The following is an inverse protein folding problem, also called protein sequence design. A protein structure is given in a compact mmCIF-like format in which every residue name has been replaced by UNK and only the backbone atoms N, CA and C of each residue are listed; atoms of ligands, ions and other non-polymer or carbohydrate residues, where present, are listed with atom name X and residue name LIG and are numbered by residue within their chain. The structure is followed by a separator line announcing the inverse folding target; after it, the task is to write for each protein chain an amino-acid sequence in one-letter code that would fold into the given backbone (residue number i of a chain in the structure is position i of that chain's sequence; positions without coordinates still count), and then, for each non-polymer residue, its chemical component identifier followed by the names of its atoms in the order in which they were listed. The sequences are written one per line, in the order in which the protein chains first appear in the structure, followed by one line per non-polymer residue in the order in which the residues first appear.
data_IF_105522964583
#
_entry.id   IF_105522964583
#
_cell.length_a   1.000
_cell.length_b   1.000
_cell.length_c   1.000
_cell.angle_alpha   90.00
_cell.angle_beta   90.00
_cell.angle_gamma   90.00
#
_symmetry.space_group_name_H-M   'P 1'
#
loop_
_entity.id
_entity.type
_entity.pdbx_description
1 polymer ?
#
# COMPACT_ATOMS: atom_id res chain seq x y z
N UNK A 1 22.77 15.46 68.57
CA UNK A 1 23.04 15.07 67.44
C UNK A 1 21.94 14.71 66.96
N UNK A 2 20.52 14.80 66.07
CA UNK A 2 19.79 14.23 65.93
C UNK A 2 19.49 14.42 64.22
N UNK A 3 20.01 13.26 64.20
CA UNK A 3 19.73 13.65 61.98
C UNK A 3 18.08 13.15 61.69
N UNK A 4 17.82 14.12 61.16
CA UNK A 4 16.41 13.80 60.46
C UNK A 4 16.85 13.22 58.89
N UNK A 5 16.10 12.28 58.81
CA UNK A 5 16.08 11.53 57.05
C UNK A 5 14.61 12.29 57.09
N UNK A 6 14.44 13.08 55.66
CA UNK A 6 13.41 12.86 54.51
C UNK A 6 13.58 12.06 53.86
N UNK A 7 12.04 11.40 53.72
CA UNK A 7 12.18 10.85 52.20
C UNK A 7 11.25 11.55 51.25
N UNK A 8 12.03 11.39 49.99
CA UNK A 8 12.09 11.80 48.64
C UNK A 8 10.72 11.00 47.62
N UNK A 9 9.69 11.90 47.84
CA UNK A 9 8.45 10.97 47.34
C UNK A 9 8.69 11.26 45.71
N UNK A 10 8.99 10.61 45.10
CA UNK A 10 9.18 10.42 43.78
C UNK A 10 7.56 10.54 42.46
N UNK A 11 7.30 11.48 42.20
CA UNK A 11 6.24 11.91 41.62
C UNK A 11 6.71 11.13 40.24
N UNK A 12 6.01 9.65 39.89
CA UNK A 12 6.02 9.54 38.60
C UNK A 12 4.51 10.34 37.54
N UNK A 13 5.06 10.91 36.94
CA UNK A 13 4.59 11.69 35.49
C UNK A 13 4.03 10.69 34.94
N UNK A 14 2.77 9.89 34.45
CA UNK A 14 2.30 8.90 33.40
C UNK A 14 1.73 9.87 32.14
N UNK A 15 2.63 10.11 31.52
CA UNK A 15 2.45 10.41 30.45
C UNK A 15 1.06 9.85 29.53
N UNK A 16 0.18 10.15 30.12
CA UNK A 16 -1.07 9.39 28.48
C UNK A 16 -1.03 9.79 27.53
N UNK A 17 -0.60 9.14 26.64
CA UNK A 17 -0.37 9.10 25.02
C UNK A 17 -1.76 8.63 24.66
N UNK A 18 -2.72 9.63 24.66
CA UNK A 18 -3.68 9.68 23.90
C UNK A 18 -3.72 9.08 22.73
N UNK A 19 -4.03 7.43 22.45
CA UNK A 19 -3.92 6.81 21.04
C UNK A 19 -5.78 6.89 20.85
N UNK A 20 -6.22 7.52 20.01
CA UNK A 20 -7.28 8.28 19.63
C UNK A 20 -8.08 6.30 19.51
N UNK A 21 -8.56 5.25 20.03
CA UNK A 21 -9.20 4.68 20.15
C UNK A 21 -10.32 4.99 19.35
N UNK A 22 -10.70 4.05 18.55
CA UNK A 22 -12.08 4.03 17.46
C UNK A 22 -12.53 3.69 17.90
N UNK A 23 -14.18 4.24 18.08
CA UNK A 23 -15.34 4.08 18.67
C UNK A 23 -15.99 2.68 18.94
N UNK A 24 -17.04 2.26 19.40
CA UNK A 24 -17.09 1.24 19.46
C UNK A 24 -18.14 1.48 18.46
N UNK A 25 -17.43 0.44 17.53
CA UNK A 25 -18.23 0.11 16.33
C UNK A 25 -19.25 -0.64 16.63
N UNK A 26 -20.19 -0.68 16.04
CA UNK A 26 -21.33 -2.00 16.25
C UNK A 26 -21.14 -3.32 15.91
N UNK A 27 -19.75 -3.45 15.70
CA UNK A 27 -19.23 -4.84 15.15
C UNK A 27 -19.05 -5.01 13.96
N UNK A 28 -19.87 -6.33 13.00
CA UNK A 28 -19.55 -6.77 11.68
C UNK A 28 -20.41 -5.80 10.88
N UNK A 29 -20.78 -4.71 11.29
CA UNK A 29 -22.34 -4.20 10.62
C UNK A 29 -21.46 -2.87 10.01
N UNK A 30 -20.76 -2.17 10.56
CA UNK A 30 -19.82 -0.87 10.41
C UNK A 30 -18.89 -1.19 9.50
N UNK A 31 -18.96 -0.88 8.31
CA UNK A 31 -17.49 -0.55 7.74
C UNK A 31 -17.49 0.83 7.52
N UNK A 32 -15.75 1.05 7.47
CA UNK A 32 -14.93 0.06 7.91
C UNK A 32 -14.05 0.32 8.89
N UNK A 33 -14.38 -0.75 9.60
CA UNK A 33 -14.25 -1.58 10.95
C UNK A 33 -12.98 -2.73 11.06
N UNK A 34 -12.54 -3.15 9.77
CA UNK A 34 -10.86 -3.57 9.31
C UNK A 34 -9.94 -3.48 10.77
N UNK A 35 -9.90 -4.18 10.89
CA UNK A 35 -8.36 -4.13 12.14
C UNK A 35 -6.86 -3.61 10.87
N UNK A 36 -7.05 -2.37 10.80
CA UNK A 36 -6.17 -2.10 9.35
C UNK A 36 -5.64 -0.78 9.52
N UNK A 37 -5.02 0.20 10.73
CA UNK A 37 -4.50 1.11 11.24
C UNK A 37 -5.57 1.85 11.74
N UNK A 38 -5.29 2.93 12.65
CA UNK A 38 -4.00 4.06 11.50
C UNK A 38 -2.50 3.06 11.62
N UNK A 39 -1.95 2.98 10.42
CA UNK A 39 -0.58 2.22 10.61
C UNK A 39 0.60 3.36 11.20
N UNK A 40 1.13 3.38 12.02
CA UNK A 40 2.32 3.81 12.57
C UNK A 40 3.68 3.70 11.91
N UNK A 41 4.33 4.91 11.20
CA UNK A 41 5.39 4.52 10.79
C UNK A 41 6.81 4.15 12.04
N UNK A 42 7.48 3.23 11.60
CA UNK A 42 8.34 2.43 12.36
C UNK A 42 9.26 3.74 12.24
N UNK A 43 9.92 3.47 13.88
CA UNK A 43 11.55 4.09 14.34
C UNK A 43 12.44 3.52 13.72
N UNK A 44 13.26 4.15 13.52
CA UNK A 44 14.71 3.84 13.29
C UNK A 44 15.17 2.56 14.19
N UNK A 45 15.29 2.55 15.01
CA UNK A 45 15.29 1.22 16.06
C UNK A 45 14.52 0.41 16.18
N UNK A 46 13.54 0.06 15.31
CA UNK A 46 12.73 -0.86 15.30
C UNK A 46 12.72 -1.12 13.67
N UNK A 47 13.99 -0.82 12.71
CA UNK A 47 13.87 -1.43 11.64
C UNK A 47 15.56 -2.06 12.09
N UNK A 48 16.09 -0.84 12.73
CA UNK A 48 17.98 -1.62 12.58
C UNK A 48 17.67 -1.87 14.05
N UNK A 49 18.87 -3.36 13.59
CA UNK A 49 19.43 -4.02 14.71
C UNK A 49 21.17 -3.36 15.28
N UNK A 50 21.41 -2.19 16.13
CA UNK A 50 22.25 -1.80 16.57
C UNK A 50 22.30 -0.68 15.62
N UNK A 51 23.33 -0.61 14.85
CA UNK A 51 24.04 0.52 13.66
C UNK A 51 23.68 -0.22 12.08
N UNK A 52 23.43 -1.50 12.63
CA UNK A 52 23.13 -2.68 10.90
C UNK A 52 21.57 -2.43 10.86
N UNK A 53 21.76 -1.07 9.70
CA UNK A 53 20.53 -1.07 9.13
C UNK A 53 20.59 -1.82 7.68
N UNK A 54 20.14 -3.09 7.57
CA UNK A 54 20.12 -3.66 6.39
C UNK A 54 19.22 -3.26 5.41
N UNK A 55 19.33 -2.52 4.50
CA UNK A 55 17.71 -1.61 3.57
C UNK A 55 18.29 -0.26 4.35
N UNK A 56 18.88 0.23 4.70
CA UNK A 56 19.60 1.66 4.96
C UNK A 56 20.77 1.84 5.43
N UNK A 57 21.75 2.26 4.47
CA UNK A 57 23.04 2.53 4.39
C UNK A 57 23.03 4.37 4.83
N UNK A 58 22.92 4.08 6.78
CA UNK A 58 23.64 5.09 7.25
C UNK A 58 24.12 6.66 6.09
N UNK A 59 23.57 7.38 6.41
CA UNK A 59 23.90 8.68 5.90
C UNK A 59 25.65 8.57 7.16
N UNK A 60 26.17 9.18 6.40
CA UNK A 60 27.48 9.81 7.42
C UNK A 60 26.87 10.54 8.56
N UNK A 61 27.61 10.39 10.04
CA UNK A 61 27.39 10.83 11.08
C UNK A 61 28.01 12.30 11.14
N UNK A 62 26.79 12.65 11.29
CA UNK A 62 26.65 14.54 11.33
C UNK A 62 25.26 15.26 10.74
N UNK A 63 24.47 14.34 9.79
CA UNK A 63 23.10 15.15 9.43
C UNK A 63 21.91 14.64 10.42
N UNK A 64 21.64 15.78 11.02
CA UNK A 64 20.89 15.99 11.92
C UNK A 64 18.98 15.90 11.21
N UNK A 65 19.17 15.39 10.18
CA UNK A 65 17.64 15.52 9.84
C UNK A 65 17.47 13.75 9.39
N UNK A 66 17.98 12.89 9.84
CA UNK A 66 17.01 11.23 10.06
C UNK A 66 16.42 11.02 8.26
N UNK A 67 16.71 11.16 6.96
CA UNK A 67 16.15 10.71 6.54
C UNK A 67 16.84 9.65 5.79
N UNK A 68 16.51 8.40 6.11
CA UNK A 68 16.22 6.96 5.85
C UNK A 68 16.94 6.83 3.91
N UNK A 69 18.12 6.49 3.36
CA UNK A 69 17.82 6.47 1.93
C UNK A 69 18.55 4.86 1.65
N UNK A 70 18.08 4.32 1.01
CA UNK A 70 18.21 2.56 1.08
C UNK A 70 19.66 2.68 0.05
N UNK A 71 20.86 1.96 0.34
CA UNK A 71 21.50 2.08 -1.15
C UNK A 71 20.95 0.59 -1.47
N UNK A 72 21.26 0.85 -2.86
CA UNK A 72 20.47 0.24 -4.10
C UNK A 72 19.40 -0.49 -4.06
N UNK A 73 18.70 0.37 -2.85
CA UNK A 73 17.07 0.14 -3.14
C UNK A 73 16.79 1.28 -4.53
N UNK A 74 16.17 0.81 -5.45
CA UNK A 74 15.26 1.68 -6.49
C UNK A 74 15.05 3.27 -5.74
N UNK A 75 15.05 3.77 -6.90
CA UNK A 75 13.48 5.09 -6.48
C UNK A 75 12.38 4.05 -6.51
N UNK A 76 12.02 3.50 -6.01
CA UNK A 76 10.96 2.78 -6.32
C UNK A 76 9.61 3.28 -5.92
N UNK A 77 8.85 3.65 -7.39
CA UNK A 77 7.35 3.44 -7.28
C UNK A 77 6.50 2.52 -7.01
N UNK A 78 5.47 2.60 -5.73
CA UNK A 78 5.02 0.64 -6.19
C UNK A 78 5.33 -0.12 -5.91
N UNK A 79 5.56 -0.33 -4.48
CA UNK A 79 5.66 -1.71 -3.92
C UNK A 79 4.38 -2.90 -3.89
N UNK A 80 4.99 -3.79 -4.46
CA UNK A 80 4.33 -5.43 -3.80
C UNK A 80 4.47 -6.18 -3.12
N UNK A 81 4.33 -6.33 -2.04
CA UNK A 81 4.38 -7.60 -1.43
C UNK A 81 3.96 -8.88 -1.11
N UNK A 82 4.50 -10.05 -1.39
CA UNK A 82 4.66 -11.38 -0.90
C UNK A 82 4.97 -11.95 0.27
N UNK A 83 4.02 -12.26 1.16
CA UNK A 83 4.08 -13.35 2.41
C UNK A 83 4.41 -14.39 2.43
N UNK A 84 5.23 -15.34 2.72
CA UNK A 84 5.71 -16.48 2.97
C UNK A 84 5.58 -16.87 4.48
N UNK A 85 5.68 -18.13 4.89
CA UNK A 85 5.42 -18.70 5.80
C UNK A 85 4.30 -18.04 7.10
N UNK A 86 4.46 -18.16 8.61
CA UNK A 86 3.98 -18.04 8.97
C UNK A 86 4.27 -17.05 10.15
N UNK A 87 5.97 -17.32 9.82
CA UNK A 87 6.61 -16.11 11.05
C UNK A 87 6.77 -16.80 12.07
N UNK A 88 6.31 -18.44 12.53
CA UNK A 88 6.77 -18.83 13.53
C UNK A 88 8.14 -19.71 13.31
N UNK A 89 8.76 -19.89 14.08
CA UNK A 89 9.80 -20.79 14.04
C UNK A 89 11.31 -20.22 12.70
N UNK A 90 10.77 -19.34 12.42
CA UNK A 90 11.67 -18.61 11.68
C UNK A 90 11.46 -18.50 10.06
N UNK A 91 10.33 -19.05 10.37
CA UNK A 91 10.14 -19.09 8.50
C UNK A 91 9.44 -18.38 7.93
N UNK A 92 9.55 -16.89 8.29
CA UNK A 92 9.08 -16.18 7.73
C UNK A 92 9.84 -15.40 6.15
N UNK A 93 9.24 -15.14 5.77
CA UNK A 93 9.75 -14.48 4.43
C UNK A 93 9.13 -13.33 3.60
N UNK A 94 9.51 -12.20 3.48
CA UNK A 94 8.95 -11.39 2.64
C UNK A 94 9.53 -11.02 1.79
N UNK A 95 8.93 -11.22 0.57
CA UNK A 95 9.51 -10.49 -0.92
C UNK A 95 8.53 -9.59 -1.79
N UNK A 96 9.38 -8.38 -1.96
CA UNK A 96 9.22 -7.20 -2.51
C UNK A 96 9.32 -6.74 -3.89
N UNK A 97 8.61 -6.85 -4.52
CA UNK A 97 8.70 -6.42 -6.02
C UNK A 97 8.18 -5.15 -6.32
N UNK A 98 9.43 -3.90 -6.81
CA UNK A 98 9.11 -2.56 -7.24
C UNK A 98 10.42 -2.28 -8.06
N UNK A 99 9.92 -0.91 -8.30
CA UNK A 99 10.21 -0.84 -10.11
C UNK A 99 11.90 -0.27 -9.63
N UNK A 100 12.18 -0.37 -11.03
CA UNK A 100 13.79 0.66 -10.84
C UNK A 100 14.03 1.40 -11.84
N UNK A 101 14.18 2.76 -12.08
CA UNK A 101 14.64 3.44 -12.65
C UNK A 101 15.44 4.59 -12.58
N UNK A 102 16.45 5.42 -12.99
CA UNK A 102 16.81 6.61 -12.69
C UNK A 102 15.68 7.72 -12.25
N UNK A 103 16.37 8.35 -11.57
CA UNK A 103 15.25 9.79 -10.80
C UNK A 103 14.48 10.25 -12.02
N UNK A 104 13.40 10.86 -11.68
CA UNK A 104 12.53 11.63 -12.54
C UNK A 104 12.29 11.21 -13.98
N UNK A 105 12.70 9.79 -14.16
CA UNK A 105 12.69 9.16 -15.53
C UNK A 105 11.54 8.06 -15.36
N UNK A 106 10.82 7.48 -15.86
CA UNK A 106 9.34 6.37 -16.00
C UNK A 106 10.39 5.38 -15.65
N UNK A 107 10.25 4.09 -14.82
CA UNK A 107 10.55 2.78 -14.65
C UNK A 107 10.75 1.75 -15.38
N UNK A 108 12.23 1.56 -15.88
CA UNK A 108 12.57 0.56 -17.31
C UNK A 108 12.30 -0.78 -16.84
N UNK A 109 12.64 -1.07 -14.77
CA UNK A 109 12.97 -2.50 -14.48
C UNK A 109 11.72 -2.45 -13.64
N UNK A 110 12.01 -3.90 -13.30
CA UNK A 110 11.11 -4.22 -12.39
C UNK A 110 12.40 -5.06 -11.37
N UNK A 111 12.07 -5.03 -10.02
CA UNK A 111 13.44 -5.48 -9.20
C UNK A 111 12.74 -6.56 -8.31
N UNK A 112 13.09 -7.42 -7.60
CA UNK A 112 13.12 -8.25 -6.58
C UNK A 112 13.90 -8.06 -5.34
N UNK A 113 13.59 -7.96 -3.95
CA UNK A 113 14.20 -8.11 -3.19
C UNK A 113 13.40 -8.63 -1.81
N UNK A 114 14.38 -10.14 -1.06
CA UNK A 114 13.74 -10.78 0.13
C UNK A 114 14.09 -10.32 1.82
N UNK A 115 13.52 -10.58 2.41
CA UNK A 115 13.36 -10.38 3.82
C UNK A 115 12.95 -11.13 4.75
N UNK A 116 13.89 -11.97 5.08
CA UNK A 116 13.85 -12.96 6.12
C UNK A 116 12.76 -12.98 7.63
N UNK A 117 12.94 -11.17 7.93
CA UNK A 117 12.19 -10.80 9.08
C UNK A 117 11.60 -9.26 8.60
N UNK A 118 11.06 -8.98 7.75
CA UNK A 118 9.95 -8.11 7.10
C UNK A 118 10.93 -7.17 6.92
N UNK A 119 12.12 -6.52 7.47
CA UNK A 119 12.48 -5.39 7.69
C UNK A 119 13.95 -5.02 7.16
N UNK A 120 14.70 -6.55 6.79
CA UNK A 120 16.02 -5.99 6.21
C UNK A 120 16.07 -6.69 4.65
N UNK A 121 15.67 -5.80 3.71
CA UNK A 121 16.07 -6.41 2.14
C UNK A 121 17.17 -6.30 1.93
N UNK A 122 17.36 -7.87 1.48
CA UNK A 122 18.61 -8.20 0.83
C UNK A 122 18.31 -8.41 -0.26
N UNK A 123 19.34 -8.71 -1.10
CA UNK A 123 19.50 -9.94 -2.53
C UNK A 123 18.49 -9.00 -3.57
N UNK A 124 18.96 -8.03 -4.17
CA UNK A 124 18.16 -6.85 -4.84
C UNK A 124 18.66 -7.89 -6.32
N UNK A 125 17.64 -8.06 -6.89
CA UNK A 125 17.34 -8.58 -8.38
C UNK A 125 16.76 -7.70 -9.42
N UNK A 126 17.12 -7.45 -10.57
CA UNK A 126 16.15 -7.42 -11.93
C UNK A 126 15.60 -8.77 -11.94
N UNK A 127 14.31 -8.56 -11.94
CA UNK A 127 13.48 -9.59 -12.64
C UNK A 127 12.75 -9.83 -13.65
N UNK A 128 12.32 -8.19 -14.28
CA UNK A 128 11.58 -7.70 -15.47
C UNK A 128 12.06 -6.74 -15.65
N UNK A 129 12.39 -6.47 -17.08
CA UNK A 129 13.17 -5.13 -18.08
C UNK A 129 12.39 -4.86 -19.05
N UNK A 130 11.67 -3.41 -19.55
CA UNK A 130 10.94 -2.83 -20.58
C UNK A 130 11.56 -3.51 -21.65
N UNK A 131 10.76 -4.32 -22.93
CA UNK A 131 11.49 -4.41 -23.88
C UNK A 131 10.34 -4.80 -24.82
N UNK A 132 9.09 -5.11 -24.73
CA UNK A 132 8.26 -5.29 -25.63
C UNK A 132 7.44 -4.21 -26.31
N UNK A 133 7.26 -3.87 -27.50
CA UNK A 133 7.03 -2.69 -27.85
C UNK A 133 5.44 -2.10 -27.39
N UNK A 134 4.97 -3.30 -26.72
CA UNK A 134 3.73 -2.60 -25.88
C UNK A 134 3.49 -1.69 -24.68
N UNK A 135 5.23 -1.98 -24.70
CA UNK A 135 5.26 -1.76 -22.92
C UNK A 135 5.92 0.05 -23.17
N UNK A 136 6.46 0.30 -24.41
CA UNK A 136 6.94 1.49 -24.85
C UNK A 136 7.83 2.16 -23.96
N UNK A 137 8.74 1.12 -23.39
CA UNK A 137 9.94 1.88 -23.03
C UNK A 137 9.91 1.62 -21.32
N UNK A 138 8.67 1.64 -20.54
CA UNK A 138 8.76 1.54 -19.25
C UNK A 138 7.76 0.40 -18.47
N UNK A 139 7.84 0.10 -17.52
CA UNK A 139 7.39 -0.73 -17.21
C UNK A 139 7.07 -0.41 -15.06
N UNK A 140 6.05 -0.21 -14.56
CA UNK A 140 5.51 -0.08 -13.49
C UNK A 140 4.66 -0.17 -12.25
N UNK A 141 4.21 -0.43 -11.57
CA UNK A 141 3.23 -0.56 -10.72
C UNK A 141 2.99 -2.26 -10.73
N UNK A 142 4.10 -3.01 -10.08
CA UNK A 142 4.35 -4.65 -9.93
C UNK A 142 2.96 -4.48 -9.13
N UNK A 143 2.47 -5.76 -8.97
CA UNK A 143 0.97 -6.37 -8.29
C UNK A 143 1.69 -8.08 -8.35
N UNK A 144 2.07 -8.81 -7.72
CA UNK A 144 2.45 -9.80 -7.44
C UNK A 144 1.57 -10.67 -6.23
N UNK A 145 1.04 -12.29 -7.48
CA UNK A 145 0.10 -12.52 -6.76
C UNK A 145 0.60 -14.29 -6.64
N UNK A 146 0.54 -15.14 -5.77
CA UNK A 146 0.83 -16.71 -5.83
C UNK A 146 -0.28 -17.47 -6.76
N UNK A 147 -0.20 -17.88 -7.83
CA UNK A 147 -1.04 -18.83 -8.27
C UNK A 147 -0.73 -20.21 -8.97
N UNK A 148 -1.39 -20.71 -7.78
CA UNK A 148 -1.00 -22.54 -8.42
C UNK A 148 0.97 -22.98 -8.62
N UNK A 149 1.16 -22.20 -7.70
CA UNK A 149 2.97 -22.52 -7.59
C UNK A 149 3.86 -21.60 -7.96
N UNK A 150 3.35 -20.95 -9.33
CA UNK A 150 3.75 -19.63 -9.41
C UNK A 150 3.56 -18.49 -8.87
N UNK A 151 4.45 -17.32 -9.43
CA UNK A 151 4.17 -16.10 -8.95
C UNK A 151 3.49 -15.13 -10.33
N UNK A 152 2.67 -14.30 -10.42
CA UNK A 152 2.08 -14.06 -11.31
C UNK A 152 2.18 -12.62 -11.00
N UNK A 153 2.79 -11.82 -12.22
CA UNK A 153 3.31 -10.27 -11.55
C UNK A 153 2.64 -9.54 -12.88
N UNK A 154 1.77 -8.87 -12.04
CA UNK A 154 1.12 -8.02 -12.98
C UNK A 154 1.78 -6.64 -13.01
N UNK A 155 1.77 -5.43 -14.54
CA UNK A 155 2.55 -4.36 -13.98
C UNK A 155 1.69 -3.28 -15.15
N UNK A 156 1.74 -2.05 -14.71
CA UNK A 156 1.78 -1.18 -15.82
C UNK A 156 2.54 -0.70 -16.58
N UNK A 157 2.30 -0.36 -18.08
CA UNK A 157 3.26 -0.10 -19.03
C UNK A 157 2.88 1.13 -19.51
N UNK A 158 4.35 1.76 -20.03
CA UNK A 158 4.25 3.11 -20.64
C UNK A 158 3.86 3.80 -21.59
N UNK A 159 3.02 2.52 -22.43
CA UNK A 159 2.43 2.63 -23.49
C UNK A 159 0.93 2.95 -22.96
N UNK A 160 0.85 2.71 -21.46
CA UNK A 160 -0.80 2.67 -21.44
C UNK A 160 -0.96 1.20 -21.39
N UNK A 161 -1.64 1.35 -20.28
CA UNK A 161 -2.16 -0.44 -19.98
C UNK A 161 -1.68 -0.98 -19.15
N UNK A 162 -1.97 -2.59 -18.73
CA UNK A 162 -1.78 -3.44 -17.71
C UNK A 162 -1.29 -4.70 -18.34
N UNK A 163 -0.11 -5.01 -18.21
CA UNK A 163 0.28 -6.04 -18.81
C UNK A 163 0.28 -7.58 -17.67
N UNK A 164 1.27 -8.46 -17.84
CA UNK A 164 0.94 -9.51 -17.01
C UNK A 164 2.48 -10.58 -17.18
N UNK A 165 3.13 -10.93 -16.60
CA UNK A 165 4.51 -11.64 -16.33
C UNK A 165 4.50 -13.00 -15.30
N UNK A 166 4.58 -14.19 -16.10
CA UNK A 166 4.56 -15.33 -14.94
C UNK A 166 6.29 -15.84 -14.55
N UNK A 167 6.41 -16.19 -13.44
CA UNK A 167 7.69 -16.69 -12.95
C UNK A 167 7.81 -17.87 -13.63
N UNK A 168 8.87 -18.29 -14.17
CA UNK A 168 9.58 -19.64 -14.84
C UNK A 168 9.73 -20.53 -14.17
N UNK A 169 10.46 -19.65 -12.70
CA UNK A 169 11.24 -20.61 -11.58
C UNK A 169 10.32 -20.69 -9.86
N UNK A 170 9.00 -21.17 -10.55
CA UNK A 170 7.81 -21.03 -9.93
C UNK A 170 7.37 -20.39 -8.39
N UNK A 171 7.76 -20.38 -7.21
CA UNK A 171 7.98 -19.82 -6.18
C UNK A 171 8.90 -19.10 -6.23
N UNK A 172 10.34 -19.08 -6.27
CA UNK A 172 11.19 -18.32 -5.95
C UNK A 172 10.87 -16.74 -6.79
N UNK A 173 10.55 -16.68 -8.08
CA UNK A 173 10.22 -15.49 -8.90
C UNK A 173 11.38 -14.48 -9.38
N UNK A 174 12.40 -15.39 -9.66
CA UNK A 174 13.19 -14.45 -9.98
C UNK A 174 13.82 -14.09 -11.55
N UNK A 175 12.69 -15.31 -12.31
CA UNK A 175 12.87 -15.04 -13.71
C UNK A 175 11.83 -14.69 -14.27
N UNK A 176 10.84 -13.86 -14.73
CA UNK A 176 9.53 -13.94 -15.31
C UNK A 176 9.65 -14.13 -17.36
N UNK A 177 8.71 -14.90 -17.32
CA UNK A 177 7.97 -15.14 -19.27
C UNK A 177 7.03 -13.73 -18.73
N UNK A 178 7.49 -13.10 -19.71
CA UNK A 178 5.86 -11.77 -20.00
C UNK A 178 4.81 -12.47 -21.49
N UNK A 179 3.49 -12.46 -21.37
CA UNK A 179 2.83 -12.75 -22.22
C UNK A 179 2.84 -11.54 -23.39
N UNK A 180 2.17 -12.40 -24.64
CA UNK A 180 2.02 -11.75 -25.64
C UNK A 180 2.15 -9.93 -25.88
N UNK A 181 0.79 -9.29 -25.27
CA UNK A 181 0.84 -8.48 -25.24
C UNK A 181 -0.43 -7.47 -23.65
N UNK A 182 -0.67 -6.52 -23.81
CA UNK A 182 -1.26 -6.25 -22.59
C UNK A 182 -2.34 -6.92 -22.64
N UNK A 183 -2.71 -6.77 -21.27
CA UNK A 183 -4.32 -7.49 -20.73
C UNK A 183 -5.47 -6.72 -21.23
N UNK A 184 -6.39 -7.73 -21.78
CA UNK A 184 -7.45 -7.15 -22.84
C UNK A 184 -8.61 -6.59 -21.47
N UNK A 185 -9.09 -5.32 -21.14
CA UNK A 185 -10.37 -5.26 -20.60
C UNK A 185 -11.46 -4.75 -21.53
N UNK A 186 -12.50 -6.02 -20.95
CA UNK A 186 -13.72 -6.21 -22.01
C UNK A 186 -14.53 -5.11 -21.35
N UNK A 187 -15.65 -4.98 -21.95
CA UNK A 187 -16.89 -4.33 -20.89
C UNK A 187 -16.54 -2.60 -21.81
N UNK A 188 -18.00 -2.42 -21.95
CA UNK A 188 -17.65 -0.38 -22.22
C UNK A 188 -17.04 0.04 -21.05
N UNK A 189 -15.93 1.46 -21.69
CA UNK A 189 -15.43 1.76 -21.37
C UNK A 189 -16.13 3.20 -20.66
N UNK A 190 -16.02 3.74 -19.19
CA UNK A 190 -16.63 4.95 -19.04
C UNK A 190 -15.88 5.86 -18.96
N UNK A 191 -15.80 7.02 -20.42
CA UNK A 191 -14.78 8.10 -20.45
C UNK A 191 -15.26 9.27 -19.84
N UNK A 192 -16.02 8.75 -19.05
CA UNK A 192 -16.46 10.06 -18.03
C UNK A 192 -15.46 10.16 -16.58
N UNK A 193 -14.73 8.97 -16.33
CA UNK A 193 -13.61 8.51 -15.68
C UNK A 193 -12.38 8.22 -15.28
N UNK A 194 -12.74 6.99 -16.68
CA UNK A 194 -11.84 6.68 -17.20
C UNK A 194 -11.06 7.13 -18.36
N UNK A 195 -10.78 8.45 -17.88
CA UNK A 195 -10.11 9.49 -18.93
C UNK A 195 -8.76 9.12 -18.90
N UNK A 196 -7.99 8.11 -18.69
CA UNK A 196 -6.76 7.93 -19.07
C UNK A 196 -6.39 6.34 -19.01
N UNK A 197 -5.31 5.88 -19.57
CA UNK A 197 -5.41 4.13 -19.44
C UNK A 197 -5.08 3.32 -18.54
N UNK A 198 -5.51 2.45 -18.27
CA UNK A 198 -5.49 1.67 -17.07
C UNK A 198 -4.01 1.58 -16.34
N UNK A 199 -4.16 2.31 -15.08
CA UNK A 199 -2.31 1.58 -14.64
C UNK A 199 -2.37 1.13 -13.05
N UNK A 200 -1.46 0.79 -12.26
CA UNK A 200 -1.17 0.96 -11.08
C UNK A 200 -2.65 -0.45 -10.62
N UNK A 201 -2.35 -1.56 -11.17
CA UNK A 201 -3.30 -3.01 -10.79
C UNK A 201 -2.77 -3.46 -10.00
N UNK A 202 -4.05 -3.50 -9.05
CA UNK A 202 -3.77 -4.72 -7.67
C UNK A 202 -4.92 -5.72 -8.21
N UNK A 203 -4.37 -7.00 -7.99
CA UNK A 203 -5.38 -8.45 -8.15
C UNK A 203 -4.93 -9.45 -7.16
N UNK A 204 -6.15 -9.14 -6.60
CA UNK A 204 -6.82 -10.28 -5.65
C UNK A 204 -7.31 -11.85 -6.60
N UNK A 205 -6.97 -12.88 -5.59
CA UNK A 205 -7.62 -14.20 -6.04
C UNK A 205 -9.26 -15.07 -5.58
N UNK A 206 -9.99 -14.89 -6.07
CA UNK A 206 -11.08 -15.67 -4.82
C UNK A 206 -11.22 -16.81 -4.37
N UNK A 207 -11.61 -17.40 -4.06
CA UNK A 207 -11.74 -18.91 -3.32
C UNK A 207 -12.46 -19.67 -4.95
N UNK A 208 -13.21 -19.20 -5.73
CA UNK A 208 -13.78 -20.06 -6.63
C UNK A 208 -12.52 -19.75 -7.52
N UNK A 209 -11.12 -19.38 -7.06
CA UNK A 209 -10.62 -19.65 -8.47
C UNK A 209 -10.44 -18.08 -9.57
N UNK A 210 -11.29 -17.58 -9.50
CA UNK A 210 -12.05 -15.98 -10.64
C UNK A 210 -10.87 -15.09 -9.53
N UNK A 211 -10.74 -14.20 -10.59
CA UNK A 211 -9.79 -12.93 -10.20
C UNK A 211 -10.74 -11.64 -10.45
N UNK A 212 -10.11 -10.76 -9.29
CA UNK A 212 -10.53 -9.10 -9.34
C UNK A 212 -9.34 -8.30 -9.34
N UNK A 213 -9.28 -7.38 -10.72
CA UNK A 213 -8.18 -6.47 -10.81
C UNK A 213 -9.00 -5.11 -10.61
N UNK A 214 -8.23 -4.62 -9.50
CA UNK A 214 -8.52 -2.79 -9.33
C UNK A 214 -7.55 -2.17 -9.91
N UNK A 215 -8.02 -1.42 -10.53
CA UNK A 215 -6.78 -0.68 -11.43
C UNK A 215 -7.17 1.30 -11.33
N UNK A 216 -6.21 2.00 -11.47
CA UNK A 216 -6.45 3.59 -11.63
C UNK A 216 -6.78 4.13 -13.02
N UNK A 217 -7.77 4.73 -13.22
CA UNK A 217 -7.63 5.60 -14.21
C UNK A 217 -8.34 7.01 -13.96
N UNK A 218 -7.58 7.83 -14.46
CA UNK A 218 -7.79 9.53 -14.64
C UNK A 218 -7.87 9.86 -13.38
N UNK A 219 -8.55 10.10 -12.42
CA UNK A 219 -9.01 10.20 -10.91
C UNK A 219 -9.44 9.69 -9.97
N UNK A 220 -9.93 8.43 -10.43
CA UNK A 220 -10.53 6.92 -10.14
C UNK A 220 -10.32 6.02 -9.82
N UNK A 221 -11.14 4.87 -9.06
CA UNK A 221 -10.43 3.52 -9.63
C UNK A 221 -11.86 2.56 -9.63
N UNK A 222 -10.99 2.02 -10.98
CA UNK A 222 -12.26 0.76 -11.29
C UNK A 222 -11.77 -0.65 -10.88
N UNK A 223 -12.82 -1.22 -11.21
CA UNK A 223 -12.79 -2.92 -11.28
C UNK A 223 -12.99 -3.72 -12.09
N UNK A 224 -12.34 -4.70 -12.51
CA UNK A 224 -12.67 -5.68 -13.28
C UNK A 224 -12.88 -7.57 -12.84
N UNK A 225 -13.42 -8.04 -13.49
CA UNK A 225 -13.01 -9.91 -13.38
C UNK A 225 -12.85 -10.79 -14.41
N UNK A 226 -12.27 -11.41 -13.95
CA UNK A 226 -11.86 -12.57 -14.85
C UNK A 226 -11.44 -13.64 -14.59
N UNK A 227 -12.01 -15.18 -14.88
CA UNK A 227 -11.72 -16.88 -14.82
C UNK A 227 -10.74 -16.86 -14.12
N UNK A 228 -9.31 -16.33 -15.10
CA UNK A 228 -8.65 -16.98 -15.52
C UNK A 228 -7.26 -16.02 -15.47
N UNK A 229 -7.75 -14.77 -14.94
CA UNK A 229 -6.71 -13.33 -14.67
C UNK A 229 -5.50 -12.91 -15.53
N UNK A 230 -6.49 -13.57 -16.95
CA UNK A 230 -5.83 -12.95 -18.54
C UNK A 230 -6.63 -11.71 -18.83
N UNK A 231 -8.02 -12.36 -19.34
CA UNK A 231 -8.94 -11.43 -20.12
C UNK A 231 -10.09 -10.96 -18.82
N UNK A 232 -9.91 -9.56 -18.60
CA UNK A 232 -11.16 -9.34 -17.20
C UNK A 232 -11.99 -8.58 -18.62
N UNK A 233 -13.14 -8.68 -17.63
CA UNK A 233 -14.46 -7.60 -18.21
C UNK A 233 -14.41 -6.45 -16.62
N UNK A 234 -14.88 -5.29 -17.39
CA UNK A 234 -15.02 -4.36 -16.11
C UNK A 234 -16.16 -4.09 -15.89
N UNK A 235 -16.40 -4.16 -14.29
CA UNK A 235 -17.42 -4.27 -13.10
C UNK A 235 -18.34 -2.80 -13.07
N UNK A 236 -19.42 -2.68 -13.09
CA UNK A 236 -19.69 -1.34 -12.59
C UNK A 236 -20.50 -1.47 -11.30
N UNK A 237 -19.95 -0.83 -10.18
CA UNK A 237 -19.58 -0.91 -9.26
C UNK A 237 -21.34 -0.24 -8.01
N UNK A 238 -22.52 0.51 -8.97
CA UNK A 238 -23.57 0.46 -9.17
C UNK A 238 -24.33 0.73 -10.57
N UNK A 239 -25.03 -0.76 -10.78
CA UNK A 239 -25.94 -1.06 -12.02
C UNK A 239 -26.97 -0.75 -11.31
N UNK A 240 -27.57 0.46 -10.76
CA UNK A 240 -28.67 1.12 -10.88
C UNK A 240 -28.76 2.46 -11.44
N UNK A 241 -27.03 2.35 -11.28
CA UNK A 241 -27.03 3.87 -12.30
C UNK A 241 -26.50 3.75 -14.06
N UNK A 242 -27.30 4.50 -15.00
CA UNK A 242 -27.47 4.20 -16.60
C UNK A 242 -25.95 4.14 -17.03
N UNK A 243 -24.90 4.42 -16.34
CA UNK A 243 -23.34 4.51 -16.76
C UNK A 243 -22.48 3.68 -15.68
N UNK A 244 -21.26 2.87 -16.18
CA UNK A 244 -20.35 2.33 -15.22
C UNK A 244 -19.85 3.35 -14.16
N UNK A 245 -19.98 2.99 -13.31
CA UNK A 245 -19.45 3.82 -11.49
C UNK A 245 -18.28 3.36 -11.37
N UNK A 246 -17.05 4.03 -10.97
CA UNK A 246 -15.77 3.42 -10.18
C UNK A 246 -16.32 2.98 -9.46
N UNK A 247 -15.04 1.90 -8.37
CA UNK A 247 -15.58 0.99 -7.08
C UNK A 247 -14.93 2.74 -5.78
N UNK A 248 -14.06 3.22 -6.00
CA UNK A 248 -13.48 4.62 -5.81
C UNK A 248 -13.71 5.78 -6.35
N UNK A 249 -14.29 6.88 -6.13
CA UNK A 249 -13.80 8.18 -6.96
C UNK A 249 -13.34 9.22 -5.84
N UNK A 250 -12.76 10.24 -6.11
CA UNK A 250 -12.47 11.26 -5.34
C UNK A 250 -13.75 11.74 -4.50
N UNK A 251 -13.56 12.51 -3.21
CA UNK A 251 -14.21 13.10 -1.99
C UNK A 251 -15.12 13.94 -2.55
N UNK A 252 -16.66 14.22 -2.55
CA UNK A 252 -16.62 15.90 -2.56
C UNK A 252 -15.90 17.04 -2.23
N UNK A 253 -15.78 18.00 -3.17
CA UNK A 253 -15.09 19.33 -2.49
C UNK A 253 -15.88 19.94 -1.37
N UNK A 254 -15.32 20.00 -0.60
CA UNK A 254 -15.83 20.81 0.52
C UNK A 254 -14.98 22.18 0.66
N UNK A 255 -15.45 23.18 0.78
CA UNK A 255 -15.05 24.61 1.07
C UNK A 255 -14.94 24.66 2.91
N UNK A 256 -13.69 25.14 2.90
CA UNK A 256 -12.63 25.48 3.82
C UNK A 256 -13.46 26.12 5.33
N UNK A 257 -13.74 27.25 4.62
CA UNK A 257 -14.71 28.31 5.32
C UNK A 257 -16.18 27.38 5.85
N UNK A 258 -16.85 26.69 5.36
CA UNK A 258 -17.72 25.98 5.86
C UNK A 258 -17.51 25.17 6.76
N UNK A 259 -16.83 24.43 6.85
CA UNK A 259 -16.08 23.37 8.15
C UNK A 259 -16.71 23.87 9.41
N UNK A 260 -16.87 22.99 10.27
CA UNK A 260 -16.69 23.46 11.75
C UNK A 260 -15.56 22.99 12.29
N UNK A 261 -15.20 23.76 13.03
CA UNK A 261 -13.86 23.77 14.11
C UNK A 261 -13.48 22.44 14.22
N UNK A 262 -12.13 22.10 13.96
CA UNK A 262 -11.30 20.71 14.20
C UNK A 262 -12.12 19.53 12.85
N UNK A 263 -13.51 19.98 12.06
CA UNK A 263 -13.10 19.07 11.14
C UNK A 263 -12.17 19.24 9.83
N UNK A 264 -11.83 17.93 9.19
CA UNK A 264 -10.37 18.02 8.26
C UNK A 264 -10.92 17.80 6.84
N UNK A 265 -10.62 18.70 6.10
CA UNK A 265 -10.48 18.47 4.84
C UNK A 265 -10.43 17.07 4.22
N UNK A 266 -11.22 16.83 3.17
CA UNK A 266 -10.65 15.19 2.36
C UNK A 266 -9.63 15.07 2.33
N UNK A 267 -9.07 14.08 2.21
CA UNK A 267 -7.33 13.91 1.41
C UNK A 267 -7.10 13.23 0.00
N UNK A 268 -8.45 13.20 -0.28
CA UNK A 268 -8.86 12.94 -1.48
C UNK A 268 -9.52 13.64 -2.59
N UNK A 269 -9.74 14.77 -2.48
CA UNK A 269 -11.11 15.51 -2.94
C UNK A 269 -10.29 16.06 -3.91
N UNK A 270 -9.41 15.14 -4.67
CA UNK A 270 -8.60 15.42 -5.81
C UNK A 270 -8.37 14.43 -7.07
N UNK A 271 -7.98 13.27 -5.86
CA UNK A 271 -7.93 11.97 -7.17
C UNK A 271 -7.85 10.94 -6.17
N UNK A 272 -8.13 9.70 -6.30
CA UNK A 272 -8.06 8.21 -5.27
C UNK A 272 -6.77 7.46 -6.59
N UNK A 273 -6.02 6.51 -6.37
CA UNK A 273 -4.39 6.16 -7.19
C UNK A 273 -4.20 5.11 -6.41
N UNK A 274 -3.36 4.28 -7.21
CA UNK A 274 -2.17 3.36 -6.78
C UNK A 274 -3.43 2.15 -5.31
N UNK A 275 -4.26 1.21 -6.39
CA UNK A 275 -5.23 0.61 -4.97
C UNK A 275 -3.98 -0.62 -4.45
N UNK A 276 -4.37 -0.87 -3.90
CA UNK A 276 -3.92 -2.34 -3.24
C UNK A 276 -5.14 -3.25 -1.96
N UNK A 277 -5.18 -4.07 -2.94
CA UNK A 277 -6.69 -4.87 -2.45
C UNK A 277 -5.58 -6.16 -1.38
N UNK A 278 -6.66 -6.51 -0.23
CA UNK A 278 -6.18 -7.57 0.87
C UNK A 278 -7.72 -8.30 0.92
N UNK A 279 -8.05 -9.44 0.86
CA UNK A 279 -9.35 -10.02 1.11
C UNK A 279 -8.68 -10.55 3.08
N UNK A 280 -9.53 -10.61 3.86
CA UNK A 280 -9.88 -10.77 5.41
C UNK A 280 -10.96 -11.52 5.92
N UNK A 281 -11.23 -11.53 6.62
CA UNK A 281 -12.25 -12.07 7.77
C UNK A 281 -12.73 -10.91 8.26
N UNK A 282 -13.55 -10.81 9.21
CA UNK A 282 -14.63 -10.00 9.63
C UNK A 282 -14.45 -10.52 11.08
N UNK A 283 -14.65 -9.79 12.20
CA UNK A 283 -15.00 -10.79 13.43
C UNK A 283 -16.07 -11.60 13.33
N UNK A 284 -16.61 -11.68 12.34
CA UNK A 284 -18.30 -12.65 12.41
C UNK A 284 -17.82 -13.75 11.23
N UNK A 285 -16.64 -13.45 10.54
CA UNK A 285 -15.89 -14.27 9.52
C UNK A 285 -17.27 -14.59 8.26
N UNK A 286 -17.10 -13.17 8.05
CA UNK A 286 -17.67 -12.54 6.68
C UNK A 286 -16.40 -12.35 5.44
N UNK A 287 -16.47 -12.62 4.33
CA UNK A 287 -15.60 -12.30 3.48
C UNK A 287 -15.44 -10.80 3.53
N UNK A 288 -14.62 -9.82 3.44
CA UNK A 288 -14.59 -8.64 3.48
C UNK A 288 -13.05 -8.17 2.42
N UNK A 289 -13.51 -7.40 1.63
CA UNK A 289 -12.22 -6.96 0.91
C UNK A 289 -11.73 -5.70 1.03
N UNK A 290 -10.65 -5.06 1.30
CA UNK A 290 -9.93 -4.23 2.19
C UNK A 290 -9.44 -3.33 1.19
N UNK A 291 -9.52 -2.33 0.47
CA UNK A 291 -8.68 -1.32 -0.29
C UNK A 291 -7.33 -0.54 0.14
N UNK A 292 -6.80 -0.27 0.28
CA UNK A 292 -5.85 0.73 0.32
C UNK A 292 -5.33 1.39 -0.59
N UNK A 293 -5.23 2.80 -0.98
CA UNK A 293 -4.93 3.65 -2.08
C UNK A 293 -4.73 4.99 -1.82
N UNK A 294 -4.12 5.50 -2.51
CA UNK A 294 -3.46 6.92 -2.60
C UNK A 294 -4.59 7.44 -2.96
N UNK A 295 -4.95 8.52 -2.01
CA UNK A 295 -5.86 9.83 -1.42
C UNK A 295 -5.09 11.40 -1.82
N UNK A 296 -5.06 11.89 -2.86
CA UNK A 296 -4.48 13.07 -3.55
C UNK A 296 -5.68 14.19 -2.93
N UNK A 297 -5.28 15.45 -2.62
CA UNK A 297 -5.63 16.89 -1.84
C UNK A 297 -5.27 17.75 -3.42
N UNK A 298 -6.13 18.33 -3.32
CA UNK A 298 -6.06 19.28 -4.05
C UNK A 298 -5.14 20.51 -3.90
N UNK A 299 -3.85 20.26 -2.74
CA UNK A 299 -3.08 21.39 -2.42
C UNK A 299 -1.77 20.43 -2.58
N UNK A 300 -2.03 19.47 -3.49
CA UNK A 300 -1.10 18.15 -3.70
C UNK A 300 -0.64 17.35 -2.99
N UNK A 301 -0.71 17.52 -1.58
CA UNK A 301 -0.90 16.38 -0.58
C UNK A 301 -1.59 14.59 -1.34
N UNK A 302 -0.56 14.26 -0.30
CA UNK A 302 -1.41 12.71 -0.58
C UNK A 302 -0.69 11.50 0.72
N UNK A 303 -1.85 11.00 0.61
CA UNK A 303 -2.05 10.00 2.29
C UNK A 303 -2.68 8.67 1.64
N UNK A 304 -2.29 7.65 2.24
CA UNK A 304 -2.87 6.21 2.55
C UNK A 304 -4.01 6.39 2.82
N UNK A 305 -5.05 5.99 2.03
CA UNK A 305 -6.62 5.72 2.43
C UNK A 305 -7.27 4.52 2.66
N UNK A 306 -7.83 4.25 3.40
CA UNK A 306 -8.88 2.50 3.37
C UNK A 306 -9.96 3.08 3.71
N UNK A 307 -10.72 1.68 2.17
CA UNK A 307 -12.24 1.83 2.06
C UNK A 307 -12.39 -0.16 2.31
N UNK A 308 -13.74 -0.47 2.72
CA UNK A 308 -13.72 -1.79 2.87
C UNK A 308 -15.28 -1.94 1.95
N UNK A 309 -15.45 -3.31 1.87
CA UNK A 309 -16.61 -3.76 1.19
C UNK A 309 -16.81 -5.53 1.79
N UNK A 310 -18.50 -5.90 1.60
CA UNK A 310 -18.58 -7.34 2.22
C UNK A 310 -19.16 -7.39 0.92
N UNK A 311 -18.71 -8.90 0.56
CA UNK A 311 -19.37 -9.53 -0.84
C UNK A 311 -18.22 -9.11 -1.60
N UNK A 312 -18.06 -10.16 -2.87
CA UNK A 312 -17.46 -9.67 -4.32
C UNK A 312 -17.44 -8.55 -5.01
N UNK A 313 -19.05 -7.73 -4.73
CA UNK A 313 -18.89 -6.88 -5.64
C UNK A 313 -19.56 -5.65 -4.77
N UNK A 314 -20.12 -4.24 -5.68
CA UNK A 314 -20.82 -3.43 -5.08
C UNK A 314 -19.64 -2.22 -4.77
N UNK A 315 -20.43 -1.04 -4.57
CA UNK A 315 -19.53 0.26 -4.01
C UNK A 315 -18.18 -0.18 -2.69
N UNK A 316 -16.89 0.83 -2.69
CA UNK A 316 -16.62 0.36 -1.34
C UNK A 316 -16.91 1.42 -0.26
N UNK A 317 -17.04 1.10 0.56
CA UNK A 317 -17.44 2.31 1.96
C UNK A 317 -16.05 2.78 2.06
N UNK A 318 -15.65 3.90 2.16
CA UNK A 318 -14.66 4.64 2.45
C UNK A 318 -14.23 5.26 3.96
N UNK A 319 -13.80 5.26 4.79
CA UNK A 319 -12.77 5.39 6.02
C UNK A 319 -13.13 7.08 5.93
N UNK A 320 -13.37 7.53 6.52
CA UNK A 320 -13.16 9.02 6.90
C UNK A 320 -11.39 9.21 7.61
N UNK A 321 -10.84 9.86 6.83
CA UNK A 321 -9.39 10.38 6.89
C UNK A 321 -8.07 9.20 6.29
N UNK A 322 -6.89 9.12 6.67
CA UNK A 322 -6.05 7.93 5.99
C UNK A 322 -5.97 7.94 7.11
N UNK A 323 -5.21 6.50 6.45
CA UNK A 323 -4.61 5.18 7.61
C UNK A 323 -3.12 5.40 7.99
N UNK A 324 -2.43 6.32 6.91
CA UNK A 324 -0.82 6.85 6.98
C UNK A 324 -0.87 7.75 5.98
N UNK A 325 -0.23 8.67 6.51
CA UNK A 325 0.26 10.07 5.62
C UNK A 325 0.16 11.03 6.96
N UNK A 326 0.42 11.96 6.56
CA UNK A 326 0.08 13.33 7.08
C UNK A 326 0.89 14.26 7.41
N UNK A 327 1.61 13.99 8.07
CA UNK A 327 3.24 14.05 8.28
C UNK A 327 4.08 13.31 9.01
N UNK A 328 4.75 12.47 8.35
CA UNK A 328 5.85 11.34 8.45
C UNK A 328 7.27 12.00 9.06
N UNK A 329 7.56 11.04 9.33
CA UNK A 329 9.02 11.61 9.79
C UNK A 329 9.49 12.46 10.57
N UNK A 330 8.56 13.39 11.29
CA UNK A 330 8.87 14.76 11.41
C UNK A 330 9.29 15.55 11.05
N UNK A 331 8.61 15.48 9.62
CA UNK A 331 8.71 16.34 8.59
C UNK A 331 8.21 17.43 9.12
N UNK A 332 8.11 18.68 9.34
CA UNK A 332 7.90 20.08 10.43
C UNK A 332 6.79 20.46 9.47
N UNK A 333 7.57 20.49 8.20
CA UNK A 333 6.77 21.25 7.08
C UNK A 333 5.64 20.75 6.24
N UNK A 334 5.60 19.05 6.29
CA UNK A 334 4.34 18.46 5.58
C UNK A 334 4.67 18.24 4.48
N UNK A 335 6.21 18.51 3.62
CA UNK A 335 6.26 17.76 2.69
C UNK A 335 6.21 16.58 2.33
N UNK A 336 5.81 15.70 3.25
CA UNK A 336 6.40 14.07 2.51
C UNK A 336 4.96 13.35 2.55
N UNK A 337 4.93 12.98 0.95
CA UNK A 337 3.62 12.89 0.40
C UNK A 337 4.04 10.62 0.65
N UNK A 338 2.89 10.42 0.89
CA UNK A 338 2.39 8.76 1.46
C UNK A 338 1.88 8.23 -0.22
N UNK A 339 2.23 7.70 -0.96
CA UNK A 339 1.61 6.74 -1.88
C UNK A 339 1.72 4.96 -2.50
N UNK A 340 0.81 4.85 -3.18
CA UNK A 340 1.25 3.10 -3.52
C UNK A 340 1.75 2.35 -2.41
N UNK A 341 0.64 1.95 -1.78
CA UNK A 341 0.67 1.01 -0.61
C UNK A 341 0.46 0.15 -1.00
N UNK A 342 0.93 -0.95 0.11
CA UNK A 342 0.93 -2.57 -0.26
C UNK A 342 0.98 -3.19 1.39
N UNK A 343 0.30 -4.11 1.66
CA UNK A 343 -0.05 -4.27 3.06
C UNK A 343 0.50 -5.91 3.18
N UNK A 344 1.27 -5.89 4.04
CA UNK A 344 1.63 -7.30 4.79
C UNK A 344 1.03 -7.90 5.86
N UNK A 345 0.04 -9.08 6.16
CA UNK A 345 -0.41 -9.27 7.37
C UNK A 345 0.41 -10.75 7.73
N UNK A 346 -0.06 -10.49 9.05
CA UNK A 346 1.11 -11.22 10.11
C UNK A 346 0.55 -11.69 11.14
N UNK A 347 -0.59 -12.85 10.89
CA UNK A 347 -1.13 -13.59 12.23
C UNK A 347 -1.95 -11.78 13.21
N UNK A 348 -1.12 -11.29 14.52
CA UNK A 348 -1.29 -10.49 15.35
C UNK A 348 -0.98 -9.31 14.91
N UNK A 349 0.08 -8.64 14.01
CA UNK A 349 -0.13 -7.11 13.19
C UNK A 349 -0.18 -7.26 11.50
N UNK A 350 0.28 -6.08 10.86
CA UNK A 350 0.60 -5.60 9.70
C UNK A 350 1.12 -4.71 9.71
N UNK A 351 2.11 -4.74 8.33
CA UNK A 351 3.07 -3.74 7.77
C UNK A 351 2.54 -3.63 6.61
N UNK A 352 2.68 -2.09 6.44
CA UNK A 352 1.94 -1.61 5.36
C UNK A 352 3.31 -0.60 4.88
N UNK A 353 3.56 -1.28 3.36
CA UNK A 353 4.90 -0.80 2.66
C UNK A 353 4.38 0.52 1.48
N UNK A 354 4.92 1.63 1.80
CA UNK A 354 4.07 2.60 1.13
C UNK A 354 5.74 3.34 0.24
N UNK A 355 5.71 4.35 -0.94
CA UNK A 355 6.65 4.96 -1.59
C UNK A 355 6.29 6.49 -0.59
N UNK A 356 7.24 7.00 -0.56
CA UNK A 356 7.27 8.12 0.26
C UNK A 356 8.07 9.14 -0.41
N UNK A 357 7.32 10.56 -1.28
CA UNK A 357 8.38 11.25 -1.68
C UNK A 357 8.81 12.36 -0.86
N UNK A 358 9.70 12.76 -1.12
CA UNK A 358 10.70 13.93 -0.07
C UNK A 358 11.46 14.57 -0.63
N UNK A 359 11.40 15.96 -1.03
CA UNK A 359 12.25 16.69 -1.62
C UNK A 359 12.48 16.24 -3.06
N UNK A 360 11.96 15.74 -4.04
CA UNK A 360 12.53 15.27 -5.10
C UNK A 360 13.42 13.64 -4.82
N UNK A 361 13.29 12.90 -3.71
CA UNK A 361 13.86 11.57 -3.26
C UNK A 361 12.10 10.99 -3.28
N UNK A 362 12.56 9.26 -3.52
CA UNK A 362 11.45 8.51 -3.10
C UNK A 362 11.82 7.42 -2.73
N UNK A 363 11.38 7.24 -1.62
CA UNK A 363 11.66 6.39 -0.60
C UNK A 363 10.68 5.09 -0.26
N UNK A 364 11.24 3.92 0.64
CA UNK A 364 10.57 2.85 0.70
C UNK A 364 10.15 3.51 2.46
N UNK A 365 8.82 3.59 2.71
CA UNK A 365 8.25 3.81 3.88
C UNK A 365 7.40 2.32 4.63
N UNK A 366 8.09 2.45 5.96
CA UNK A 366 7.32 1.07 6.90
C UNK A 366 6.45 1.37 7.67
N UNK A 367 5.19 1.66 7.68
CA UNK A 367 4.03 1.39 8.67
C UNK A 367 3.72 0.14 9.50
N UNK A 368 3.41 0.28 10.62
CA UNK A 368 3.01 -0.85 11.72
C UNK A 368 1.76 -0.52 11.81
N UNK A 369 1.03 -1.70 12.01
CA UNK A 369 -0.36 -1.68 12.69
C UNK A 369 -0.69 -2.89 13.47
N UNK A 370 -1.42 -2.93 14.57
CA UNK A 370 -1.21 -4.17 15.95
C UNK A 370 -3.07 -4.51 15.06
N UNK A 371 -3.30 -6.01 14.67
CA UNK A 371 -3.88 -6.62 14.66
C UNK A 371 -4.97 -6.60 15.77
N UNK A 372 -4.15 -6.98 16.55
CA UNK A 372 -4.50 -7.24 18.31
C UNK A 372 -4.01 -6.71 19.26
N UNK A 373 -5.14 -6.03 20.38
CA UNK A 373 -5.01 -4.83 21.32
C UNK A 373 -3.84 -4.88 22.04
N UNK A 374 -3.04 -5.99 21.94
CA UNK A 374 -0.95 -5.61 22.24
C UNK A 374 0.00 -6.71 21.35
N UNK A 375 0.75 -5.75 20.86
CA UNK A 375 1.68 -6.33 20.39
C UNK A 375 3.15 -5.62 21.12
N UNK A 376 3.92 -7.32 21.40
CA UNK A 376 4.89 -6.67 22.31
C UNK A 376 5.74 -7.16 21.31
N UNK A 377 6.71 -6.09 20.54
CA UNK A 377 7.81 -6.49 19.74
C UNK A 377 9.05 -6.68 20.76
N UNK A 378 9.41 -7.89 20.83
CA UNK A 378 10.92 -7.90 21.77
C UNK A 378 12.01 -7.63 20.41
#
# INVERSE_FOLDING_TARGET
MTNLRLPLLGLCVVASACATLAGEGKGDVDLPNALTGPFRALKHGEICDGDVCTGVDELPPGTSNGTISYPGAPPSRSPSVLVRGTGRDGDLRVVLYAERGPDGRPSERIVRMEAPDARTFEDVQDVLSAGAPFEGGAIGDPCALEVGGAIWLYYATGAGGIARARSTDGLQGRAFEKDAGPIVLGGERNDLWETEPPRAPAVVRLDDGSFHLFYASGASIGEATSPDGVAFTRLDADPSTPVMDPVIGPSEPVDPATLPPGVRLPFDDRAVDDPWVDRGLSAAGRVQYRLHFTGRDRRGGSSIGFAGRFGDSGRFEKRDGFVFGGKLFGDPDGNSHANAPTVARFGDFALMFASIDYERSQKLGIGIAPQRRTLSIR
#
